data_IF_334388498346
#
_entry.id   IF_334388498346
#
_cell.length_a   1.000
_cell.length_b   1.000
_cell.length_c   1.000
_cell.angle_alpha   90.00
_cell.angle_beta   90.00
_cell.angle_gamma   90.00
#
_symmetry.space_group_name_H-M   'P 1'
#
loop_
_entity.id
_entity.type
_entity.pdbx_description
1 polymer ?
#
# COMPACT_ATOMS: atom_id res chain seq x y z
N UNK A 1 24.34 -13.92 37.82
CA UNK A 1 23.37 -12.81 37.24
C UNK A 1 23.78 -12.90 35.79
N UNK A 2 23.33 -13.28 35.04
CA UNK A 2 23.78 -13.17 33.56
C UNK A 2 22.26 -12.51 33.04
N UNK A 3 22.67 -11.32 31.93
CA UNK A 3 21.80 -10.45 31.54
C UNK A 3 21.58 -11.15 30.02
N UNK A 4 20.29 -11.00 29.82
CA UNK A 4 19.83 -11.38 28.71
C UNK A 4 19.94 -10.22 28.10
N UNK A 5 20.43 -10.49 26.74
CA UNK A 5 20.65 -9.89 25.38
C UNK A 5 18.67 -8.89 24.63
N UNK A 6 18.38 -7.96 25.26
CA UNK A 6 17.09 -7.86 24.36
C UNK A 6 17.70 -7.45 22.38
N UNK A 7 17.36 -8.81 21.90
CA UNK A 7 17.79 -8.49 20.69
C UNK A 7 16.69 -8.00 20.20
N UNK A 8 16.58 -5.83 19.74
CA UNK A 8 15.92 -5.38 19.55
C UNK A 8 15.45 -5.66 18.21
N UNK A 9 14.12 -6.33 17.62
CA UNK A 9 14.04 -6.77 16.07
C UNK A 9 13.83 -5.50 15.70
N UNK A 10 14.73 -4.81 14.58
CA UNK A 10 14.84 -4.00 13.54
C UNK A 10 13.83 -4.46 12.52
N UNK A 11 12.67 -3.19 12.74
CA UNK A 11 11.88 -4.00 11.69
C UNK A 11 12.30 -3.73 10.26
N UNK A 12 12.70 -4.50 9.23
CA UNK A 12 13.15 -4.05 7.80
C UNK A 12 12.00 -3.88 7.21
N UNK A 13 12.05 -2.70 6.88
CA UNK A 13 11.38 -1.88 5.66
C UNK A 13 11.66 -2.24 4.67
N UNK A 14 10.92 -3.17 4.44
CA UNK A 14 11.05 -4.03 3.02
C UNK A 14 10.40 -2.37 1.79
N UNK A 15 10.60 -2.70 0.49
CA UNK A 15 10.43 -2.15 -0.44
C UNK A 15 8.74 -1.82 -0.67
N UNK A 16 8.26 -0.39 -0.17
CA UNK A 16 6.90 -0.31 0.30
C UNK A 16 6.17 -0.57 -1.10
N UNK A 17 5.71 -1.97 -0.93
CA UNK A 17 5.43 -2.83 -1.92
C UNK A 17 3.53 -1.36 -2.35
N UNK A 18 2.90 -1.30 -3.47
CA UNK A 18 1.58 -0.11 -3.63
C UNK A 18 0.76 -1.70 -3.31
N UNK A 19 -0.18 -0.88 -2.33
CA UNK A 19 -1.50 -1.85 -2.30
C UNK A 19 -2.06 -2.78 -3.63
N UNK A 20 -2.26 -3.81 -3.49
CA UNK A 20 -2.99 -4.33 -4.78
C UNK A 20 -4.10 -3.57 -5.09
N UNK A 21 -5.38 -3.01 -3.82
CA UNK A 21 -6.33 -2.49 -4.35
C UNK A 21 -6.16 -0.95 -4.65
N UNK A 22 -4.85 -0.13 -4.07
CA UNK A 22 -4.29 0.81 -4.55
C UNK A 22 -4.27 1.06 -5.67
N UNK A 23 -3.13 -0.18 -6.52
CA UNK A 23 -3.19 -0.28 -7.91
C UNK A 23 -4.49 -0.66 -8.63
N UNK A 24 -5.09 -1.37 -8.12
CA UNK A 24 -6.46 -1.17 -9.22
C UNK A 24 -6.99 -0.21 -9.45
N UNK A 25 -7.15 0.40 -8.15
CA UNK A 25 -8.43 1.71 -8.50
C UNK A 25 -7.59 2.85 -9.33
N UNK A 26 -5.87 3.39 -8.84
CA UNK A 26 -5.34 3.57 -9.77
C UNK A 26 -5.20 3.07 -11.06
N UNK A 27 -5.67 2.07 -11.68
CA UNK A 27 -5.71 1.78 -13.10
C UNK A 27 -7.27 2.49 -13.68
N UNK A 28 -8.26 2.08 -13.10
CA UNK A 28 -9.16 2.40 -13.41
C UNK A 28 -9.23 3.95 -13.53
N UNK A 29 -9.05 4.82 -12.66
CA UNK A 29 -8.49 6.44 -12.76
C UNK A 29 -8.00 6.40 -13.95
N UNK A 30 -6.46 6.15 -14.15
CA UNK A 30 -6.42 6.39 -14.92
C UNK A 30 -6.54 6.16 -16.63
N UNK A 31 -7.35 4.90 -16.42
CA UNK A 31 -8.73 4.82 -17.70
C UNK A 31 -9.32 5.77 -17.78
N UNK A 32 -10.18 5.90 -17.27
CA UNK A 32 -11.25 7.52 -16.91
C UNK A 32 -10.49 8.50 -17.39
N UNK A 33 -9.48 8.78 -16.65
CA UNK A 33 -8.65 9.94 -17.19
C UNK A 33 -7.96 9.72 -18.74
N UNK A 34 -7.79 9.03 -19.36
CA UNK A 34 -7.67 8.80 -21.14
C UNK A 34 -9.07 9.19 -21.40
N UNK A 35 -9.94 8.21 -21.15
CA UNK A 35 -11.00 8.75 -21.84
C UNK A 35 -11.50 10.13 -21.93
N UNK A 36 -11.47 10.33 -20.78
CA UNK A 36 -12.16 11.78 -20.26
C UNK A 36 -11.44 12.99 -20.89
N UNK A 37 -10.00 13.03 -20.96
CA UNK A 37 -9.02 13.93 -21.78
C UNK A 37 -8.48 13.67 -23.09
N UNK A 38 -9.12 12.71 -23.69
CA UNK A 38 -9.23 12.74 -24.83
C UNK A 38 -7.62 11.82 -25.29
N UNK A 39 -6.62 11.54 -24.01
CA UNK A 39 -5.48 11.09 -24.61
C UNK A 39 -5.63 9.22 -24.24
N UNK A 40 -4.86 9.30 -25.58
CA UNK A 40 -4.17 7.22 -25.70
C UNK A 40 -3.36 6.42 -24.84
N UNK A 41 -2.58 7.25 -23.63
CA UNK A 41 -2.34 6.97 -22.23
C UNK A 41 -2.31 7.75 -21.26
N UNK A 42 -2.51 7.46 -19.97
CA UNK A 42 -2.14 7.99 -18.94
C UNK A 42 -1.38 7.19 -17.61
N UNK A 43 -0.89 7.73 -16.97
CA UNK A 43 0.44 7.08 -16.45
C UNK A 43 0.07 8.19 -15.10
N UNK A 44 -0.21 7.18 -13.92
CA UNK A 44 -0.08 7.76 -12.55
C UNK A 44 0.81 7.22 -11.67
N UNK A 45 1.11 8.51 -11.05
CA UNK A 45 2.78 8.52 -9.45
C UNK A 45 2.06 9.06 -8.68
N UNK A 46 2.20 8.32 -7.33
CA UNK A 46 1.69 8.75 -6.58
C UNK A 46 3.15 9.02 -5.77
N UNK A 47 3.15 10.01 -4.31
CA UNK A 47 4.33 10.31 -3.29
C UNK A 47 3.85 9.37 -2.36
N UNK A 48 4.60 8.57 -1.68
CA UNK A 48 4.29 7.75 -0.42
C UNK A 48 3.97 8.65 0.65
N UNK A 49 4.53 9.63 0.53
CA UNK A 49 4.36 10.84 1.81
C UNK A 49 4.52 12.30 1.08
N UNK A 50 4.36 13.31 1.75
CA UNK A 50 4.06 14.57 1.10
C UNK A 50 5.75 14.89 1.02
N UNK A 51 6.09 15.55 -0.04
CA UNK A 51 7.54 16.09 -0.66
C UNK A 51 8.25 14.43 -0.78
N UNK A 52 7.57 13.80 -0.92
CA UNK A 52 8.77 12.38 -1.75
C UNK A 52 8.48 12.74 -3.18
N UNK A 53 9.32 11.63 -3.73
CA UNK A 53 8.96 12.08 -5.02
C UNK A 53 8.35 10.82 -5.62
N UNK A 54 7.35 11.25 -6.57
CA UNK A 54 6.03 10.60 -7.20
C UNK A 54 6.83 8.85 -7.50
N UNK A 55 5.95 8.36 -7.18
CA UNK A 55 7.07 6.62 -8.05
C UNK A 55 5.30 6.32 -8.50
N UNK A 56 5.65 5.47 -10.17
CA UNK A 56 4.95 5.09 -10.73
C UNK A 56 3.61 4.08 -10.07
N UNK A 57 2.16 4.23 -10.32
CA UNK A 57 1.72 3.41 -9.53
C UNK A 57 0.84 2.48 -10.68
N UNK A 58 -0.22 3.22 -11.30
CA UNK A 58 -0.89 2.98 -12.51
C UNK A 58 -0.78 3.26 -13.80
N UNK A 59 -0.67 2.73 -15.58
CA UNK A 59 -1.18 2.76 -16.67
C UNK A 59 -1.99 2.72 -16.81
N UNK A 60 -2.50 3.19 -18.01
CA UNK A 60 -3.52 2.50 -18.59
C UNK A 60 -3.36 3.44 -20.50
N UNK A 61 -3.81 2.68 -21.68
CA UNK A 61 -3.87 3.03 -22.89
C UNK A 61 -3.09 1.92 -23.74
N UNK A 62 -2.37 1.79 -25.01
CA UNK A 62 -3.13 0.82 -25.97
C UNK A 62 -1.80 -0.08 -25.96
N UNK A 63 -1.58 -0.92 -26.55
CA UNK A 63 -0.46 -2.32 -26.73
C UNK A 63 0.51 -1.52 -26.75
N UNK A 64 1.41 -0.39 -27.32
CA UNK A 64 2.19 0.21 -27.96
C UNK A 64 2.58 1.18 -26.83
N UNK A 65 2.04 1.31 -25.61
CA UNK A 65 2.35 2.99 -24.80
C UNK A 65 3.83 2.51 -24.69
N UNK A 66 4.22 3.54 -24.70
CA UNK A 66 5.60 3.39 -24.39
C UNK A 66 6.18 3.54 -22.68
N UNK A 67 7.35 2.60 -22.42
CA UNK A 67 7.09 3.21 -21.21
C UNK A 67 7.86 4.48 -20.16
N UNK A 68 7.48 4.19 -18.95
CA UNK A 68 7.38 5.54 -18.36
C UNK A 68 8.91 6.09 -18.25
N UNK A 69 9.84 5.31 -18.15
CA UNK A 69 11.36 6.08 -18.22
C UNK A 69 11.67 6.91 -19.82
N UNK A 70 10.94 5.96 -20.57
CA UNK A 70 11.07 6.09 -22.30
C UNK A 70 10.86 7.54 -22.54
N UNK A 71 9.62 8.01 -22.28
CA UNK A 71 8.90 9.51 -21.92
C UNK A 71 9.12 10.44 -20.86
N UNK A 72 10.45 9.86 -20.29
CA UNK A 72 10.97 11.27 -19.35
C UNK A 72 9.66 11.16 -17.82
N UNK A 73 8.97 10.19 -18.29
CA UNK A 73 8.14 10.66 -16.58
C UNK A 73 8.20 11.44 -15.55
N UNK A 74 9.22 10.76 -14.72
CA UNK A 74 9.85 11.40 -13.07
C UNK A 74 9.97 13.20 -13.74
N UNK A 75 10.81 13.11 -15.26
CA UNK A 75 11.38 14.51 -15.14
C UNK A 75 9.69 15.38 -15.37
N UNK A 76 9.07 14.92 -16.45
CA UNK A 76 8.17 15.81 -16.68
C UNK A 76 7.38 15.88 -15.71
N UNK A 77 6.47 14.96 -14.57
CA UNK A 77 6.18 15.18 -13.17
C UNK A 77 6.83 16.29 -12.46
N UNK A 78 7.83 16.09 -12.41
CA UNK A 78 8.91 16.97 -11.31
C UNK A 78 8.61 18.64 -11.89
N UNK A 79 8.55 18.93 -13.38
CA UNK A 79 8.39 20.11 -13.85
C UNK A 79 7.24 20.66 -13.70
N UNK A 80 6.12 19.51 -13.64
CA UNK A 80 5.00 20.21 -13.46
C UNK A 80 4.52 20.07 -11.52
N UNK A 81 4.86 19.53 -11.26
CA UNK A 81 4.59 19.72 -9.53
C UNK A 81 5.72 20.90 -8.77
N UNK A 82 6.98 21.15 -9.39
CA UNK A 82 7.93 22.53 -9.28
C UNK A 82 6.91 23.58 -9.72
N UNK A 83 6.44 23.98 -10.81
CA UNK A 83 5.31 25.20 -11.27
C UNK A 83 3.94 24.85 -10.70
N UNK A 84 3.21 23.48 -10.17
CA UNK A 84 2.32 23.60 -9.54
C UNK A 84 1.40 23.83 -10.62
N UNK A 85 1.60 23.87 -11.85
CA UNK A 85 0.68 23.72 -12.83
C UNK A 85 0.85 23.06 -14.03
N UNK A 86 -0.52 22.43 -14.66
CA UNK A 86 -0.14 21.59 -15.84
C UNK A 86 1.50 21.93 -16.85
N UNK A 87 2.03 20.83 -17.54
CA UNK A 87 3.27 21.29 -18.19
C UNK A 87 3.25 20.41 -19.18
N UNK A 88 3.25 21.12 -20.63
CA UNK A 88 3.33 19.92 -22.02
C UNK A 88 4.66 20.12 -22.54
N UNK A 89 5.01 18.64 -22.98
CA UNK A 89 6.06 18.73 -23.64
C UNK A 89 5.93 18.11 -25.02
N UNK A 90 6.22 18.81 -26.24
CA UNK A 90 6.09 17.83 -27.74
C UNK A 90 6.72 17.08 -27.75
N UNK A 91 6.87 16.07 -28.88
CA UNK A 91 7.60 14.49 -28.94
C UNK A 91 7.76 14.60 -30.56
N UNK A 92 8.37 14.34 -31.24
CA UNK A 92 8.09 13.89 -32.58
C UNK A 92 6.93 13.15 -33.13
N UNK A 93 6.57 11.87 -32.29
CA UNK A 93 5.39 11.16 -31.71
C UNK A 93 4.34 11.30 -31.35
N UNK A 94 4.52 12.07 -30.09
CA UNK A 94 3.37 12.61 -29.24
C UNK A 94 3.67 13.60 -28.48
N UNK A 95 2.24 13.83 -28.17
CA UNK A 95 2.30 15.11 -26.91
C UNK A 95 2.88 14.73 -25.46
N UNK A 96 3.04 15.18 -24.72
CA UNK A 96 2.79 14.62 -22.99
C UNK A 96 2.18 16.04 -22.11
N UNK A 97 1.55 15.41 -21.87
CA UNK A 97 0.61 16.47 -20.47
C UNK A 97 1.18 15.74 -18.99
N UNK A 98 1.65 16.62 -18.37
CA UNK A 98 2.20 16.20 -17.13
C UNK A 98 0.99 17.35 -16.31
N UNK A 99 0.39 16.67 -15.36
CA UNK A 99 -0.64 17.27 -14.72
C UNK A 99 -0.29 16.70 -13.09
N UNK A 100 -0.11 18.08 -12.04
CA UNK A 100 -0.02 18.10 -10.81
C UNK A 100 -1.08 17.41 -10.34
N UNK A 101 -1.30 16.77 -9.21
CA UNK A 101 -2.36 16.28 -8.59
C UNK A 101 -2.16 16.91 -6.93
N UNK A 102 -2.54 17.69 -6.84
CA UNK A 102 -2.37 18.41 -5.35
C UNK A 102 -3.62 18.99 -4.74
N UNK A 103 -3.92 18.70 -3.63
CA UNK A 103 -4.98 18.97 -2.43
C UNK A 103 -4.91 20.77 -1.63
N UNK A 104 -5.40 20.78 -0.85
CA UNK A 104 -5.21 21.56 0.18
C UNK A 104 -3.66 21.27 0.87
N UNK A 105 -3.66 20.21 1.06
CA UNK A 105 -2.79 19.87 2.60
C UNK A 105 -1.21 18.91 1.60
N UNK A 106 -1.19 19.89 0.13
CA UNK A 106 -0.07 19.14 -0.98
C UNK A 106 -0.19 18.68 -1.78
N UNK A 107 0.87 18.29 -2.88
CA UNK A 107 1.37 17.30 -3.93
C UNK A 107 1.04 16.56 -3.38
N UNK A 108 0.04 15.69 -3.74
CA UNK A 108 0.41 13.81 -3.67
C UNK A 108 0.81 13.28 -4.62
N UNK A 109 0.95 13.59 -5.51
CA UNK A 109 1.26 13.16 -7.02
C UNK A 109 1.05 13.54 -8.49
N UNK A 110 1.16 13.15 -9.17
CA UNK A 110 0.50 13.70 -10.57
C UNK A 110 0.24 12.62 -11.74
N UNK A 111 -0.31 13.06 -12.66
CA UNK A 111 -0.55 12.55 -13.68
C UNK A 111 0.33 12.74 -15.28
N UNK A 112 0.37 11.64 -16.12
CA UNK A 112 1.05 12.51 -17.54
C UNK A 112 0.09 11.51 -18.50
N UNK A 113 -0.43 12.26 -19.26
CA UNK A 113 -1.21 12.02 -20.22
C UNK A 113 -0.59 12.19 -21.69
N UNK A 114 -0.28 10.92 -22.53
CA UNK A 114 -0.05 10.78 -23.91
C UNK A 114 -1.36 11.21 -24.69
N UNK A 115 -0.78 12.42 -26.01
CA UNK A 115 -1.60 12.91 -27.07
C UNK A 115 -0.98 12.10 -28.36
N UNK A 116 -1.67 12.00 -29.65
CA UNK A 116 -1.22 11.90 -30.87
C UNK A 116 -0.22 13.32 -30.91
N UNK A 117 0.51 13.45 -31.84
CA UNK A 117 1.44 14.35 -32.27
C UNK A 117 0.68 15.25 -32.85
N UNK A 118 0.24 16.94 -32.29
CA UNK A 118 -0.07 17.86 -32.51
C UNK A 118 -1.67 17.56 -32.45
N UNK A 119 -2.15 17.51 -31.82
CA UNK A 119 -3.62 16.75 -31.11
C UNK A 119 -3.96 18.12 -30.29
N UNK A 120 -5.02 18.49 -30.13
CA UNK A 120 -5.52 19.74 -29.55
C UNK A 120 -6.18 19.03 -28.40
N UNK A 121 -5.14 19.92 -27.35
CA UNK A 121 -5.51 19.79 -25.68
C UNK A 121 -6.38 20.95 -25.05
N UNK A 122 -7.45 20.48 -24.36
CA UNK A 122 -8.56 21.46 -24.43
C UNK A 122 -8.20 21.47 -23.11
N UNK A 123 -7.52 22.43 -22.63
CA UNK A 123 -7.04 22.88 -21.10
C UNK A 123 -7.88 23.25 -20.14
N UNK A 124 -9.07 23.85 -20.36
CA UNK A 124 -10.41 24.03 -19.85
C UNK A 124 -11.12 22.68 -19.27
N UNK A 125 -10.86 21.41 -19.93
CA UNK A 125 -11.23 19.97 -20.18
C UNK A 125 -10.03 19.79 -19.03
N UNK A 126 -9.04 19.58 -19.25
CA UNK A 126 -7.94 19.37 -18.21
C UNK A 126 -7.86 19.61 -16.66
N UNK A 127 -8.02 21.05 -16.41
CA UNK A 127 -8.38 22.08 -15.55
C UNK A 127 -9.22 21.49 -14.38
N UNK A 128 -10.54 20.93 -15.23
CA UNK A 128 -11.74 20.63 -14.88
C UNK A 128 -11.12 18.95 -14.07
N UNK A 129 -10.81 18.24 -14.79
CA UNK A 129 -10.09 16.77 -14.82
C UNK A 129 -9.28 16.42 -13.28
N UNK A 130 -8.42 17.27 -13.39
CA UNK A 130 -7.19 17.42 -12.05
C UNK A 130 -7.60 17.21 -11.17
N UNK A 131 -8.77 18.10 -10.27
CA UNK A 131 -9.15 18.02 -8.96
C UNK A 131 -10.01 16.80 -8.53
N UNK A 132 -10.84 16.53 -9.76
CA UNK A 132 -11.60 15.25 -9.93
C UNK A 132 -10.78 14.05 -9.83
N UNK A 133 -9.54 13.61 -10.42
CA UNK A 133 -8.72 12.88 -10.18
C UNK A 133 -8.06 12.86 -9.18
N UNK A 134 -7.63 13.64 -8.20
CA UNK A 134 -7.46 14.34 -6.93
C UNK A 134 -7.95 13.74 -6.37
N UNK A 135 -9.53 13.77 -5.99
CA UNK A 135 -10.89 13.30 -5.20
C UNK A 135 -10.38 11.90 -5.31
N UNK A 136 -10.79 11.37 -6.43
CA UNK A 136 -10.51 10.04 -6.60
C UNK A 136 -9.61 8.76 -6.03
N UNK A 137 -8.14 9.44 -6.60
CA UNK A 137 -7.35 9.21 -6.19
C UNK A 137 -6.97 9.11 -4.53
N UNK A 138 -7.34 10.09 -3.91
CA UNK A 138 -6.96 10.26 -2.33
C UNK A 138 -8.32 9.03 -1.65
N UNK A 139 -9.45 8.88 -2.44
CA UNK A 139 -10.27 8.39 -1.66
C UNK A 139 -9.92 6.98 -1.92
N UNK A 140 -9.55 6.54 -3.13
CA UNK A 140 -8.50 5.06 -2.64
C UNK A 140 -7.67 5.28 -2.29
N UNK A 141 -6.73 5.82 -1.82
CA UNK A 141 -5.61 5.68 -1.16
C UNK A 141 -6.14 5.49 0.41
N UNK A 142 -6.92 6.23 1.08
CA UNK A 142 -7.76 6.31 2.26
C UNK A 142 -8.32 4.96 2.43
N UNK A 143 -8.97 4.09 1.57
CA UNK A 143 -9.84 3.28 1.26
C UNK A 143 -8.74 2.19 1.87
N UNK A 144 -7.66 1.92 0.85
CA UNK A 144 -6.57 0.90 0.65
C UNK A 144 -5.62 1.02 1.82
N UNK A 145 -5.64 2.12 2.77
CA UNK A 145 -4.76 2.53 4.20
C UNK A 145 -5.96 1.95 5.13
N UNK A 146 -7.25 2.24 5.18
CA UNK A 146 -8.07 1.48 5.98
C UNK A 146 -8.51 -0.71 5.99
N UNK A 147 -8.52 -0.76 4.77
CA UNK A 147 -8.15 -1.72 4.59
C UNK A 147 -6.82 -2.92 5.23
N UNK A 148 -5.92 -2.42 4.93
CA UNK A 148 -4.89 -2.76 5.57
C UNK A 148 -4.95 -2.63 7.34
N UNK A 149 -4.88 -1.30 7.91
CA UNK A 149 -5.55 -1.52 9.29
C UNK A 149 -6.24 -2.50 10.08
N UNK A 150 -7.13 -2.77 8.81
CA UNK A 150 -8.81 -3.70 9.54
C UNK A 150 -7.71 -5.19 9.47
N UNK A 151 -7.10 -5.01 8.33
CA UNK A 151 -6.15 -6.72 8.45
C UNK A 151 -4.82 -6.31 9.48
N UNK A 152 -4.95 -5.61 9.65
CA UNK A 152 -3.42 -5.80 10.93
C UNK A 152 -4.08 -6.01 12.49
N UNK A 153 -5.33 -5.26 12.07
CA UNK A 153 -6.32 -5.41 13.78
C UNK A 153 -6.78 -6.59 14.08
N UNK A 154 -7.14 -7.50 13.16
CA UNK A 154 -7.99 -8.52 12.87
C UNK A 154 -7.05 -9.68 12.90
N UNK A 155 -5.66 -9.76 12.76
CA UNK A 155 -4.62 -10.72 13.03
C UNK A 155 -4.11 -10.49 14.16
N UNK A 156 -4.03 -9.15 14.91
CA UNK A 156 -3.49 -8.88 16.13
C UNK A 156 -4.94 -9.80 17.37
N UNK A 157 -6.43 -10.02 17.51
CA UNK A 157 -6.82 -10.00 17.41
C UNK A 157 -6.94 -11.39 17.75
N UNK A 158 -7.12 -12.01 16.46
CA UNK A 158 -6.50 -13.49 15.86
C UNK A 158 -5.48 -14.17 17.16
N UNK A 159 -4.96 -13.71 17.01
CA UNK A 159 -3.32 -14.38 18.00
C UNK A 159 -3.46 -13.58 19.51
N UNK A 160 -4.32 -12.92 20.00
CA UNK A 160 -4.59 -12.75 21.17
C UNK A 160 -5.76 -13.43 21.38
N UNK A 161 -6.49 -13.86 20.95
CA UNK A 161 -7.68 -15.06 21.18
C UNK A 161 -6.72 -16.29 21.42
N UNK A 162 -5.86 -16.76 20.63
CA UNK A 162 -4.81 -18.47 20.49
C UNK A 162 -4.48 -17.97 22.12
N UNK A 163 -3.93 -16.97 22.24
CA UNK A 163 -3.25 -16.99 23.73
C UNK A 163 -3.99 -17.03 24.78
N UNK A 164 -5.12 -16.56 24.35
CA UNK A 164 -6.01 -16.20 25.62
C UNK A 164 -6.65 -17.80 26.21
N UNK A 165 -7.14 -18.88 24.76
CA UNK A 165 -7.20 -20.01 24.81
C UNK A 165 -6.05 -20.70 25.72
N UNK A 166 -5.07 -20.65 25.23
CA UNK A 166 -4.05 -21.06 25.43
C UNK A 166 -3.51 -20.86 27.28
N UNK A 167 -4.00 -19.61 27.51
CA UNK A 167 -3.79 -19.13 28.91
C UNK A 167 -4.88 -19.89 30.05
N UNK A 168 -5.98 -19.72 29.53
CA UNK A 168 -7.33 -20.45 29.91
C UNK A 168 -7.12 -22.03 30.49
N UNK A 169 -6.74 -22.61 29.09
CA UNK A 169 -6.62 -24.20 29.06
C UNK A 169 -5.31 -24.30 30.13
N UNK A 170 -4.35 -23.79 30.62
CA UNK A 170 -3.90 -23.48 31.21
C UNK A 170 -3.63 -23.28 32.45
N UNK A 171 -4.33 -22.60 32.96
CA UNK A 171 -5.33 -22.05 34.08
C UNK A 171 -6.15 -22.99 34.96
N UNK A 172 -7.18 -24.18 34.23
CA UNK A 172 -7.63 -25.23 34.10
C UNK A 172 -7.19 -26.12 34.82
N UNK A 173 -5.90 -26.71 33.62
CA UNK A 173 -5.13 -27.39 34.28
C UNK A 173 -4.58 -27.58 35.32
N UNK A 174 -3.92 -26.50 35.67
CA UNK A 174 -3.56 -26.15 36.81
C UNK A 174 -4.14 -25.91 38.07
N UNK A 175 -5.66 -25.26 38.00
CA UNK A 175 -6.45 -25.76 38.53
C UNK A 175 -7.32 -26.93 39.26
N UNK A 176 -6.64 -28.23 38.89
CA UNK A 176 -7.04 -29.68 38.95
C UNK A 176 -5.89 -29.95 40.51
N UNK A 177 -6.58 -30.24 41.60
CA UNK A 177 -5.83 -30.70 42.84
C UNK A 177 -4.86 -32.02 42.27
N UNK A 178 -5.56 -32.71 41.42
CA UNK A 178 -4.94 -34.06 41.16
C UNK A 178 -3.85 -33.91 40.28
N UNK A 179 -2.77 -35.04 40.27
CA UNK A 179 -1.31 -34.61 39.29
C UNK A 179 -1.88 -35.04 38.12
N UNK A 180 -2.23 -34.10 36.72
CA UNK A 180 -2.61 -34.83 35.42
C UNK A 180 -1.32 -34.31 34.64
N UNK A 181 -1.33 -35.11 33.48
CA UNK A 181 -0.49 -34.93 32.13
C UNK A 181 -1.38 -35.21 31.15
N UNK A 182 -0.70 -34.48 30.11
CA UNK A 182 -1.70 -34.51 28.77
C UNK A 182 -0.64 -35.67 27.84
N UNK A 183 -0.77 -36.55 27.08
CA UNK A 183 0.16 -37.43 26.44
C UNK A 183 -0.12 -37.69 25.10
N UNK A 184 0.66 -37.86 23.80
CA UNK A 184 0.17 -38.04 22.77
C UNK A 184 0.04 -39.28 22.35
N UNK A 185 -1.01 -39.72 21.36
CA UNK A 185 -0.51 -40.77 20.78
C UNK A 185 0.54 -41.59 20.94
N UNK A 186 1.91 -41.50 20.68
CA UNK A 186 3.17 -42.15 20.55
C UNK A 186 3.18 -42.69 22.06
N UNK A 187 2.58 -41.71 23.18
CA UNK A 187 2.85 -42.02 24.69
C UNK A 187 3.74 -40.78 25.08
N UNK A 188 4.17 -39.54 24.17
CA UNK A 188 5.18 -38.68 24.55
C UNK A 188 4.16 -38.03 25.54
N UNK A 189 4.91 -36.92 26.73
CA UNK A 189 3.91 -35.44 27.19
C UNK A 189 4.07 -34.85 26.57
N UNK A 190 2.92 -34.34 26.39
CA UNK A 190 2.62 -32.91 25.79
C UNK A 190 2.67 -31.67 26.58
N UNK A 191 2.02 -31.91 28.33
CA UNK A 191 2.09 -31.22 29.29
C UNK A 191 2.05 -31.62 30.65
N UNK A 192 1.95 -30.80 31.73
CA UNK A 192 2.09 -31.50 33.14
C UNK A 192 1.41 -30.25 34.11
N UNK A 193 0.57 -31.16 34.47
CA UNK A 193 0.06 -29.88 35.81
C UNK A 193 1.01 -29.97 36.93
N UNK A 194 1.19 -28.53 37.40
CA UNK A 194 1.87 -28.25 38.67
C UNK A 194 1.63 -29.20 40.26
N UNK A 195 0.80 -29.87 40.12
CA UNK A 195 0.62 -30.45 41.31
C UNK A 195 0.56 -32.19 40.42
N UNK A 196 1.58 -32.36 39.69
CA UNK A 196 2.20 -33.46 39.27
C UNK A 196 3.56 -33.12 39.78
N UNK A 197 3.93 -31.82 39.16
CA UNK A 197 5.48 -31.93 38.90
C UNK A 197 5.81 -31.23 40.90
N UNK A 198 5.20 -31.21 41.56
CA UNK A 198 5.48 -30.67 42.83
C UNK A 198 5.31 -32.28 43.89
N UNK A 199 5.53 -33.46 43.27
CA UNK A 199 5.18 -34.86 43.30
C UNK A 199 6.60 -35.59 42.65
N UNK A 200 7.29 -34.87 42.04
CA UNK A 200 8.74 -35.80 41.20
C UNK A 200 9.43 -35.54 42.51
N UNK A 201 10.36 -36.76 43.22
CA UNK A 201 11.32 -36.80 44.30
C UNK A 201 12.45 -36.55 43.11
N UNK A 202 13.70 -36.02 43.05
CA UNK A 202 14.94 -35.77 42.82
C UNK A 202 15.45 -37.21 42.71
#
# INVERSE_FOLDING_TARGET
MNAVAEKTATRSGGPTAIPPTLQAGAREIAAALCASSGAWACYLALAERPGAPPRLVASSGRLDTPLWRKIGGPSLLRHAIAGGQPYTQPSTDWTALALPLSDSDGIFGGAVLLFDAGAAIDDARIAALAPLATIALNATRQVATLHLEAAEVAERTRLREIQLSRNLIRGVIDGVPMGLALIDAAGTILAANRALSGRCPS
#
